data_IF_221901275738
#
_entry.id   IF_221901275738
#
_cell.length_a   1.000
_cell.length_b   1.000
_cell.length_c   1.000
_cell.angle_alpha   90.00
_cell.angle_beta   90.00
_cell.angle_gamma   90.00
#
_symmetry.space_group_name_H-M   'P 1'
#
loop_
_entity.id
_entity.type
_entity.pdbx_description
1 polymer ?
#
# COMPACT_ATOMS: atom_id res chain seq x y z
N UNK A 1 -0.59 -33.21 2.32
CA UNK A 1 -0.79 -32.27 3.34
C UNK A 1 -1.60 -31.03 2.19
N UNK A 2 -2.28 -30.10 3.42
CA UNK A 2 -3.41 -29.13 2.96
C UNK A 2 -1.76 -28.05 3.40
N UNK A 3 -1.03 -27.17 2.76
CA UNK A 3 -0.59 -26.58 2.73
C UNK A 3 -0.95 -25.45 3.59
N UNK A 4 -1.97 -25.04 3.34
CA UNK A 4 -2.31 -23.68 3.92
C UNK A 4 -2.25 -24.09 5.46
N UNK A 5 -2.63 -25.08 6.32
CA UNK A 5 -2.34 -25.08 7.37
C UNK A 5 -1.02 -24.84 8.39
N UNK A 6 -0.09 -24.60 7.49
CA UNK A 6 1.07 -23.98 8.04
C UNK A 6 1.02 -22.76 8.38
N UNK A 7 -0.26 -22.36 8.53
CA UNK A 7 -0.39 -20.72 8.00
C UNK A 7 -1.37 -20.70 9.63
N UNK A 8 -2.23 -21.22 10.02
CA UNK A 8 -2.84 -21.59 10.84
C UNK A 8 -2.40 -20.81 12.43
N UNK A 9 -1.16 -20.61 12.25
CA UNK A 9 -0.61 -20.14 13.81
C UNK A 9 0.63 -18.55 13.19
N UNK A 10 0.66 -18.37 12.16
CA UNK A 10 1.17 -17.36 11.57
C UNK A 10 1.36 -16.25 12.30
N UNK A 11 -0.05 -15.44 12.61
CA UNK A 11 0.18 -14.28 13.22
C UNK A 11 0.08 -14.50 14.70
N UNK A 12 0.76 -15.57 15.03
CA UNK A 12 0.82 -15.72 16.49
C UNK A 12 2.98 -15.53 16.27
N UNK A 13 3.37 -16.11 15.22
CA UNK A 13 4.86 -16.56 15.40
C UNK A 13 5.53 -15.24 14.80
N UNK A 14 5.06 -14.45 13.73
CA UNK A 14 5.43 -13.73 13.18
C UNK A 14 4.66 -12.24 13.37
N UNK A 15 5.44 -10.64 13.16
CA UNK A 15 6.68 -10.83 13.49
C UNK A 15 7.10 -11.39 14.58
N UNK A 16 8.32 -11.91 15.05
CA UNK A 16 9.15 -11.84 16.43
C UNK A 16 8.95 -10.76 17.24
N UNK A 17 8.80 -11.05 18.54
CA UNK A 17 9.35 -9.85 20.01
C UNK A 17 10.08 -8.75 19.25
N UNK A 18 11.40 -8.74 18.23
CA UNK A 18 12.25 -8.07 18.00
C UNK A 18 11.44 -7.77 16.25
N UNK A 19 10.55 -7.85 15.71
CA UNK A 19 10.19 -7.62 14.59
C UNK A 19 10.55 -7.92 13.33
N UNK A 20 11.38 -9.46 13.40
CA UNK A 20 11.60 -10.09 12.84
C UNK A 20 10.18 -11.25 12.08
N UNK A 21 10.49 -10.86 10.78
CA UNK A 21 9.51 -11.80 9.80
C UNK A 21 10.56 -12.79 9.43
N UNK A 22 10.68 -13.91 9.89
CA UNK A 22 11.82 -15.28 9.48
C UNK A 22 13.16 -14.65 9.67
N UNK A 23 14.38 -14.04 8.92
CA UNK A 23 15.63 -13.28 8.20
C UNK A 23 15.01 -11.44 7.98
N UNK A 24 13.74 -11.66 7.65
CA UNK A 24 13.58 -10.42 6.99
C UNK A 24 12.77 -9.38 8.49
N UNK A 25 12.86 -7.86 7.90
CA UNK A 25 12.74 -6.76 9.11
C UNK A 25 13.65 -6.51 10.17
N UNK A 26 13.07 -6.36 11.27
CA UNK A 26 14.34 -6.14 12.54
C UNK A 26 14.29 -4.54 12.20
N UNK A 27 14.99 -3.84 13.07
CA UNK A 27 15.79 -2.54 13.16
C UNK A 27 17.12 -2.51 13.13
N UNK A 28 17.50 -1.84 12.07
CA UNK A 28 19.35 -1.67 11.67
C UNK A 28 19.53 -0.06 11.40
N UNK A 29 18.74 0.64 12.89
CA UNK A 29 19.17 1.68 12.52
C UNK A 29 20.57 2.41 13.40
N UNK A 30 21.28 3.27 12.99
CA UNK A 30 22.35 3.30 13.86
C UNK A 30 22.07 4.54 14.98
N UNK A 31 20.89 5.35 14.68
CA UNK A 31 20.75 6.60 16.27
C UNK A 31 20.21 5.86 17.35
N UNK A 32 21.21 6.63 18.05
CA UNK A 32 20.25 5.64 19.25
C UNK A 32 19.20 6.86 19.63
N UNK A 33 18.86 7.59 19.09
CA UNK A 33 18.01 8.66 19.63
C UNK A 33 16.26 7.87 19.02
N UNK A 34 16.97 7.49 17.48
CA UNK A 34 15.51 6.65 16.49
C UNK A 34 15.55 5.73 17.29
N UNK A 35 16.51 4.98 17.65
CA UNK A 35 16.25 3.24 18.30
C UNK A 35 15.28 3.64 19.44
N UNK A 36 15.31 4.31 20.15
CA UNK A 36 15.05 5.11 21.52
C UNK A 36 13.53 5.01 21.10
N UNK A 37 13.09 6.36 20.18
CA UNK A 37 11.98 6.78 19.82
C UNK A 37 11.39 5.25 19.70
N UNK A 38 11.91 4.59 18.69
CA UNK A 38 10.91 3.88 18.29
C UNK A 38 10.54 2.08 19.15
N UNK A 39 11.60 2.16 20.24
CA UNK A 39 11.19 1.16 21.20
C UNK A 39 9.75 1.53 21.77
N UNK A 40 9.99 3.13 22.71
CA UNK A 40 8.96 3.39 23.12
C UNK A 40 7.47 3.50 22.51
N UNK A 41 7.94 3.84 20.58
CA UNK A 41 6.72 3.74 19.77
C UNK A 41 6.24 2.28 19.95
N UNK A 42 6.50 1.44 19.70
CA UNK A 42 6.42 -0.52 19.73
C UNK A 42 5.86 -0.54 21.27
N UNK A 43 6.60 -0.10 22.15
CA UNK A 43 6.09 -0.37 23.67
C UNK A 43 4.22 0.26 23.84
N UNK A 44 4.34 1.33 23.54
CA UNK A 44 2.77 1.77 23.04
C UNK A 44 1.78 1.09 22.29
N UNK A 45 2.83 0.89 21.25
CA UNK A 45 1.52 -0.24 20.09
C UNK A 45 1.32 -1.35 21.09
N UNK A 46 2.01 -2.25 21.78
CA UNK A 46 1.79 -3.30 22.53
C UNK A 46 1.53 -3.19 23.21
N UNK A 47 0.80 -2.18 24.39
CA UNK A 47 0.02 -1.70 25.45
C UNK A 47 -1.28 -0.76 25.34
N UNK A 48 -1.00 0.12 24.29
CA UNK A 48 -2.16 0.83 24.16
C UNK A 48 -3.16 0.25 23.20
N UNK A 49 -2.77 0.01 22.07
CA UNK A 49 -3.23 -0.16 20.73
C UNK A 49 -3.97 -1.35 21.09
N UNK A 50 -3.46 -2.58 22.05
CA UNK A 50 -4.26 -3.99 22.20
C UNK A 50 -5.23 -3.57 23.00
N UNK A 51 -5.47 -2.34 23.56
CA UNK A 51 -6.29 -2.00 24.97
C UNK A 51 -8.21 -1.50 24.16
N UNK A 52 -9.02 -2.51 24.97
CA UNK A 52 -10.44 -2.65 24.52
C UNK A 52 -10.66 -1.20 24.36
N UNK A 53 -10.27 0.16 24.79
CA UNK A 53 -10.73 1.27 24.83
C UNK A 53 -10.27 1.52 23.28
N UNK A 54 -8.69 1.50 23.23
CA UNK A 54 -8.75 1.90 22.52
C UNK A 54 -9.07 1.24 21.18
N UNK A 55 -9.20 0.11 20.73
CA UNK A 55 -10.16 -0.91 19.85
C UNK A 55 -11.31 -0.50 19.47
N UNK A 56 -12.08 0.05 20.68
CA UNK A 56 -13.65 0.12 20.50
C UNK A 56 -13.53 1.79 19.46
N UNK A 57 -12.70 2.72 20.45
CA UNK A 57 -12.65 4.06 19.40
C UNK A 57 -11.99 3.77 18.08
N UNK A 58 -11.32 3.14 17.65
CA UNK A 58 -10.29 3.29 16.26
C UNK A 58 -11.88 2.40 15.58
N UNK A 59 -12.42 1.41 15.79
CA UNK A 59 -14.04 0.75 15.04
C UNK A 59 -15.18 1.91 15.08
N UNK A 60 -15.17 3.27 15.94
CA UNK A 60 -15.99 4.15 16.01
C UNK A 60 -15.64 4.51 15.08
N UNK A 61 -14.72 5.22 15.03
CA UNK A 61 -13.69 6.01 13.98
C UNK A 61 -14.22 5.82 12.48
N UNK A 62 -13.47 4.36 12.41
CA UNK A 62 -13.48 3.31 10.91
C UNK A 62 -15.27 3.74 10.30
N UNK A 63 -16.12 3.35 11.35
CA UNK A 63 -17.78 3.35 10.96
C UNK A 63 -18.21 4.84 10.53
N UNK A 64 -17.43 5.55 11.58
CA UNK A 64 -18.63 6.65 11.63
C UNK A 64 -17.86 8.26 10.88
N UNK A 65 -16.25 8.04 10.88
CA UNK A 65 -15.58 8.31 9.90
C UNK A 65 -15.09 8.61 9.04
N UNK A 66 -14.46 7.34 8.60
CA UNK A 66 -14.05 6.31 7.47
C UNK A 66 -15.25 6.10 6.67
N UNK A 67 -16.33 5.80 6.96
CA UNK A 67 -17.26 5.06 6.14
C UNK A 67 -16.89 3.80 5.84
N UNK A 68 -16.44 2.78 6.73
CA UNK A 68 -16.20 1.45 6.66
C UNK A 68 -17.38 0.51 7.62
N UNK A 69 -17.84 -0.70 6.96
CA UNK A 69 -17.24 -1.55 5.78
C UNK A 69 -16.62 -0.52 4.63
N UNK A 70 -16.02 -0.65 3.48
CA UNK A 70 -15.62 -0.34 2.22
C UNK A 70 -16.22 -1.55 1.80
N UNK A 71 -17.42 -1.63 0.69
CA UNK A 71 -18.26 -2.62 -0.03
C UNK A 71 -17.15 -3.50 -0.58
N UNK A 72 -17.31 -4.97 -1.04
CA UNK A 72 -17.03 -5.70 -2.34
C UNK A 72 -18.10 -5.51 -3.23
N UNK A 73 -17.60 -5.42 -4.39
CA UNK A 73 -18.59 -5.30 -5.81
C UNK A 73 -18.60 -6.06 -7.28
N UNK A 74 -19.34 -6.54 -7.74
CA UNK A 74 -18.78 -7.13 -8.83
C UNK A 74 -19.37 -6.57 -9.53
N UNK A 75 -17.89 -6.50 -10.51
CA UNK A 75 -17.89 -6.25 -11.89
C UNK A 75 -18.37 -7.08 -13.30
N UNK A 76 -20.00 -6.81 -13.06
CA UNK A 76 -20.74 -7.77 -13.76
C UNK A 76 -20.50 -7.28 -15.46
N UNK A 77 -20.28 -5.75 -16.17
CA UNK A 77 -20.23 -5.71 -16.95
C UNK A 77 -18.87 -6.29 -17.66
N UNK A 78 -17.61 -5.68 -16.84
CA UNK A 78 -16.26 -6.27 -16.74
C UNK A 78 -16.14 -7.84 -17.22
N UNK A 79 -16.80 -8.40 -16.15
CA UNK A 79 -16.96 -9.97 -16.35
C UNK A 79 -17.39 -10.17 -17.45
N UNK A 80 -18.83 -9.81 -18.25
CA UNK A 80 -19.24 -10.20 -18.71
C UNK A 80 -18.86 -10.19 -20.72
N UNK A 81 -17.95 -9.03 -20.37
CA UNK A 81 -16.91 -8.40 -21.44
C UNK A 81 -15.62 -9.32 -21.38
N UNK A 82 -15.13 -10.35 -20.49
CA UNK A 82 -14.03 -11.30 -20.30
C UNK A 82 -14.34 -12.67 -20.18
N UNK A 83 -15.69 -13.10 -20.05
CA UNK A 83 -16.58 -14.55 -20.72
C UNK A 83 -16.91 -15.47 -18.96
N UNK A 84 -15.81 -16.05 -18.53
CA UNK A 84 -15.79 -17.07 -17.38
C UNK A 84 -15.24 -16.60 -16.49
N UNK A 85 -14.85 -15.63 -16.28
CA UNK A 85 -13.73 -14.83 -15.06
C UNK A 85 -15.17 -13.85 -14.45
N UNK A 86 -15.15 -14.51 -13.13
CA UNK A 86 -15.92 -13.08 -12.68
C UNK A 86 -14.89 -12.44 -11.99
N UNK A 87 -14.84 -11.06 -12.16
CA UNK A 87 -14.40 -9.80 -11.02
C UNK A 87 -14.70 -9.18 -10.28
N UNK A 88 -14.08 -8.93 -9.02
CA UNK A 88 -14.60 -8.62 -7.68
C UNK A 88 -13.83 -7.22 -7.19
N UNK A 89 -14.35 -6.17 -6.69
CA UNK A 89 -13.57 -5.42 -5.98
C UNK A 89 -14.01 -5.02 -4.73
N UNK A 90 -12.92 -5.01 -3.83
CA UNK A 90 -12.92 -4.82 -2.71
C UNK A 90 -12.63 -3.29 -2.65
N UNK A 91 -13.36 -2.12 -2.57
CA UNK A 91 -13.44 -0.65 -2.97
C UNK A 91 -12.88 0.21 -2.10
N UNK A 92 -11.70 0.10 -1.51
CA UNK A 92 -10.76 0.94 -0.73
C UNK A 92 -10.81 2.54 -1.53
N UNK A 93 -11.22 2.76 -2.57
CA UNK A 93 -11.46 3.69 -3.51
C UNK A 93 -12.63 4.66 -2.57
N UNK A 94 -13.33 3.94 -1.74
CA UNK A 94 -14.52 4.64 -1.04
C UNK A 94 -14.28 4.86 0.34
N UNK A 95 -13.40 4.26 0.75
CA UNK A 95 -12.88 5.12 2.06
C UNK A 95 -12.70 6.49 2.33
N UNK A 96 -12.61 7.02 3.19
CA UNK A 96 -12.56 8.58 3.24
C UNK A 96 -11.26 8.97 2.75
N UNK A 97 -11.06 9.79 2.04
CA UNK A 97 -9.93 10.65 1.40
C UNK A 97 -9.39 9.59 0.19
N UNK A 98 -10.29 8.44 -0.11
CA UNK A 98 -10.59 8.26 -1.41
C UNK A 98 -9.08 7.02 -1.94
N UNK A 99 -8.57 6.43 -0.61
CA UNK A 99 -7.42 5.58 -0.24
C UNK A 99 -7.37 4.48 0.65
N UNK A 100 -7.02 3.24 0.71
CA UNK A 100 -6.36 2.30 2.14
C UNK A 100 -5.82 3.24 3.06
N UNK A 101 -4.96 4.48 2.81
CA UNK A 101 -4.01 4.75 3.40
C UNK A 101 -4.56 5.38 4.77
N UNK A 102 -5.71 5.82 4.75
CA UNK A 102 -6.38 6.31 5.75
C UNK A 102 -7.00 5.52 6.94
N UNK A 103 -7.01 3.89 6.93
CA UNK A 103 -6.43 3.13 8.09
C UNK A 103 -5.99 2.86 8.83
N UNK A 104 -4.24 2.98 8.44
CA UNK A 104 -3.38 3.15 9.40
C UNK A 104 -2.95 4.56 9.51
N UNK A 105 -3.30 5.44 8.90
CA UNK A 105 -3.04 6.68 9.30
C UNK A 105 -4.10 6.89 11.15
N UNK A 106 -5.25 6.69 10.76
CA UNK A 106 -6.45 6.79 11.88
C UNK A 106 -5.44 5.75 12.89
N UNK A 107 -5.13 4.92 12.55
CA UNK A 107 -4.88 3.93 14.20
C UNK A 107 -3.50 4.72 14.83
N UNK A 108 -2.64 5.12 13.97
CA UNK A 108 -1.32 5.79 14.09
C UNK A 108 -1.96 7.39 15.11
N UNK A 109 -2.68 7.95 14.45
CA UNK A 109 -2.98 9.32 15.08
C UNK A 109 -3.90 9.11 16.76
N UNK A 110 -4.90 7.91 16.52
CA UNK A 110 -5.13 7.57 17.50
C UNK A 110 -4.39 7.14 18.78
N UNK A 111 -2.97 6.17 18.41
CA UNK A 111 -1.75 5.56 19.30
C UNK A 111 -1.29 7.31 19.62
N UNK A 112 -0.87 8.12 18.32
CA UNK A 112 -0.53 9.20 19.34
C UNK A 112 -1.17 10.03 20.25
N UNK A 113 -2.13 10.42 19.88
CA UNK A 113 -3.13 10.67 20.62
C UNK A 113 -3.38 10.12 22.42
N UNK A 114 -2.96 8.88 22.51
CA UNK A 114 -3.04 8.04 23.44
C UNK A 114 -1.78 8.21 24.06
N UNK A 115 -0.69 8.34 23.56
CA UNK A 115 0.84 8.72 24.07
C UNK A 115 0.85 10.34 24.40
N UNK A 116 -0.62 11.23 24.28
CA UNK A 116 -0.32 12.26 24.96
C UNK A 116 0.80 12.99 23.26
N UNK A 117 1.10 12.60 22.32
CA UNK A 117 1.86 13.34 21.64
C UNK A 117 1.08 14.28 20.81
N UNK A 118 1.75 15.72 20.46
CA UNK A 118 0.87 16.32 19.63
C UNK A 118 0.94 16.71 18.31
N UNK A 119 2.18 16.35 17.53
CA UNK A 119 2.67 16.41 16.13
C UNK A 119 2.40 15.02 15.34
N UNK A 120 2.17 14.74 13.97
CA UNK A 120 2.56 13.78 13.54
C UNK A 120 3.37 14.18 12.63
N UNK A 121 4.49 13.60 11.97
CA UNK A 121 5.52 13.69 10.90
C UNK A 121 5.37 12.47 9.78
N UNK A 122 5.91 12.79 9.01
CA UNK A 122 5.77 11.47 7.66
C UNK A 122 6.43 12.19 6.38
N UNK A 123 6.45 11.36 5.68
CA UNK A 123 7.14 11.46 4.30
C UNK A 123 5.34 11.09 3.91
N UNK A 124 6.09 11.64 2.16
CA UNK A 124 4.73 11.42 0.87
C UNK A 124 5.80 11.04 0.04
N UNK A 125 5.09 10.18 -1.02
CA UNK A 125 5.69 10.53 -2.80
C UNK A 125 4.54 11.28 -3.58
N UNK A 126 3.73 9.81 -3.72
CA UNK A 126 2.32 10.57 -4.62
C UNK A 126 1.28 11.22 -3.98
N UNK A 127 1.55 11.45 -2.65
CA UNK A 127 0.62 12.41 -1.36
C UNK A 127 -0.95 11.55 -0.72
N UNK A 128 -0.64 10.86 -1.64
CA UNK A 128 -1.81 9.97 -0.88
C UNK A 128 -1.79 9.94 0.88
N UNK A 129 -0.50 9.07 1.00
CA UNK A 129 -0.16 8.76 2.51
C UNK A 129 -0.37 10.37 3.26
N UNK A 130 0.39 11.84 2.77
CA UNK A 130 0.07 13.14 3.13
C UNK A 130 -1.22 13.48 3.37
N UNK A 131 -1.98 12.96 2.81
CA UNK A 131 -3.58 13.23 2.46
C UNK A 131 -4.06 12.85 4.32
N UNK A 132 -3.60 11.01 3.72
CA UNK A 132 -4.15 10.81 4.89
C UNK A 132 -3.70 11.29 6.13
N UNK A 133 -2.67 11.69 6.45
CA UNK A 133 -2.30 12.00 7.52
C UNK A 133 -2.70 13.07 8.14
N UNK A 134 -2.69 14.07 6.96
CA UNK A 134 -2.93 15.17 7.45
C UNK A 134 -4.65 15.50 7.69
N UNK A 135 -5.23 14.17 7.06
CA UNK A 135 -7.05 13.86 7.42
C UNK A 135 -6.79 13.94 8.81
N UNK A 136 -6.04 13.03 9.42
CA UNK A 136 -6.19 12.37 10.73
C UNK A 136 -5.75 13.70 11.96
N UNK A 137 -4.53 14.15 11.47
CA UNK A 137 -3.35 15.02 11.91
C UNK A 137 -5.25 16.10 12.36
N UNK A 138 -5.44 16.63 11.23
CA UNK A 138 -7.03 17.54 11.63
C UNK A 138 -7.98 16.95 12.59
N UNK A 139 -8.23 15.50 12.67
CA UNK A 139 -9.29 14.85 13.12
C UNK A 139 -8.87 14.96 14.67
N UNK A 140 -7.83 14.88 15.15
CA UNK A 140 -7.31 14.60 16.79
C UNK A 140 -6.85 16.01 16.59
N UNK A 141 -7.13 17.14 15.86
CA UNK A 141 -6.32 18.55 16.33
C UNK A 141 -4.66 18.48 17.07
N UNK A 142 -4.02 17.62 16.06
CA UNK A 142 -2.64 17.32 16.34
C UNK A 142 -2.05 18.63 14.77
N UNK A 143 -0.97 18.97 15.34
CA UNK A 143 0.27 19.73 14.33
C UNK A 143 0.74 17.99 13.33
N UNK A 144 0.86 18.65 11.75
CA UNK A 144 1.32 17.77 11.02
C UNK A 144 2.15 17.74 10.09
N UNK A 145 3.49 17.50 9.86
CA UNK A 145 4.82 17.58 8.98
C UNK A 145 4.76 16.75 8.59
N UNK A 146 4.08 17.12 6.58
CA UNK A 146 4.74 16.08 5.71
C UNK A 146 6.41 16.39 4.99
N UNK A 147 6.52 15.84 5.13
CA UNK A 147 8.49 15.77 4.48
C UNK A 147 7.98 14.99 2.75
N UNK A 148 8.01 15.97 1.40
CA UNK A 148 7.83 15.76 0.41
C UNK A 148 9.21 16.04 -1.03
N UNK A 149 9.78 15.22 -1.42
CA UNK A 149 10.64 15.84 -2.76
C UNK A 149 9.84 16.43 -3.24
N UNK A 150 11.00 17.92 -3.87
CA UNK A 150 10.84 18.92 -4.64
C UNK A 150 9.90 18.22 -5.99
N UNK A 151 10.30 17.43 -6.65
CA UNK A 151 9.92 16.69 -7.81
C UNK A 151 8.55 15.66 -7.79
N UNK A 152 8.48 15.43 -6.25
CA UNK A 152 7.00 14.78 -6.61
C UNK A 152 6.00 15.75 -5.87
N UNK A 153 6.20 17.20 -5.45
CA UNK A 153 5.80 18.33 -4.83
C UNK A 153 4.94 18.96 -5.96
N UNK A 154 5.88 19.23 -7.03
CA UNK A 154 5.46 19.46 -8.99
C UNK A 154 4.79 18.67 -9.41
N UNK A 155 4.70 16.97 -9.81
CA UNK A 155 3.90 16.33 -10.12
C UNK A 155 2.85 16.20 -9.62
N UNK A 156 2.15 15.97 -7.86
CA UNK A 156 1.38 15.81 -7.25
C UNK A 156 0.93 17.40 -6.87
N UNK A 157 0.35 18.13 -7.13
CA UNK A 157 -0.23 19.55 -7.21
C UNK A 157 -1.62 19.18 -6.47
N UNK A 158 -2.52 18.46 -7.01
CA UNK A 158 -3.48 18.50 -6.18
C UNK A 158 -3.29 17.98 -5.07
N UNK A 159 -2.33 17.19 -4.44
CA UNK A 159 -2.28 16.62 -2.90
C UNK A 159 -1.76 17.53 -2.28
N UNK A 160 -0.72 17.83 -2.33
CA UNK A 160 -0.46 19.18 -1.59
C UNK A 160 -1.15 20.25 -1.44
N UNK A 161 -2.24 20.50 -1.95
CA UNK A 161 -3.15 21.72 -1.96
C UNK A 161 -4.30 20.72 -0.81
N UNK A 162 -4.14 20.07 -1.18
CA UNK A 162 -5.36 19.05 0.14
C UNK A 162 -4.76 18.67 1.29
N UNK A 163 -3.53 18.70 1.24
CA UNK A 163 -2.76 18.76 2.41
C UNK A 163 -2.74 19.70 3.25
N UNK A 164 -2.13 21.18 2.67
CA UNK A 164 -2.51 21.99 2.94
C UNK A 164 -4.04 22.88 3.34
N UNK A 165 -4.67 22.52 3.04
CA UNK A 165 -6.03 22.88 3.59
C UNK A 165 -6.38 22.03 4.63
N UNK A 166 -5.53 20.90 5.06
CA UNK A 166 -6.24 20.03 5.94
C UNK A 166 -5.59 20.94 7.01
N UNK A 167 -4.56 21.99 6.84
CA UNK A 167 -3.55 22.50 8.12
C UNK A 167 -2.23 22.11 8.06
N UNK A 168 -1.65 20.75 7.28
CA UNK A 168 -0.75 19.96 7.37
C UNK A 168 0.43 21.57 6.71
N UNK A 169 1.54 21.14 7.46
CA UNK A 169 3.10 21.67 6.66
C UNK A 169 3.85 21.20 5.99
N UNK A 170 3.70 21.08 4.61
CA UNK A 170 4.25 20.12 3.56
C UNK A 170 5.85 21.21 3.42
N UNK A 171 6.88 20.25 3.81
CA UNK A 171 8.32 20.55 3.54
C UNK A 171 9.13 19.94 2.40
N UNK A 172 9.47 20.84 1.56
CA UNK A 172 10.12 20.33 0.84
C UNK A 172 11.25 19.98 1.24
N UNK A 173 11.66 18.73 0.55
CA UNK A 173 13.02 18.53 -0.09
C UNK A 173 13.97 18.32 -1.10
N UNK A 174 14.83 19.18 -0.58
CA UNK A 174 15.64 19.46 -2.01
C UNK A 174 17.21 18.87 -2.54
N UNK A 175 17.63 17.99 -1.74
CA UNK A 175 18.44 17.16 -1.42
C UNK A 175 18.22 15.66 -2.53
N UNK A 176 19.74 14.90 -3.05
CA UNK A 176 19.50 14.09 -3.48
C UNK A 176 18.88 13.78 -4.77
N UNK A 177 17.83 13.24 -5.31
CA UNK A 177 16.91 13.02 -6.45
C UNK A 177 15.65 13.96 -6.03
N UNK A 178 15.48 14.20 -5.26
CA UNK A 178 14.41 15.28 -4.64
C UNK A 178 12.95 14.47 -4.31
N UNK A 179 13.38 12.96 -4.05
CA UNK A 179 11.72 12.43 -4.72
C UNK A 179 11.71 11.42 -3.21
N UNK A 180 10.88 10.09 -2.73
CA UNK A 180 10.27 9.57 -1.77
C UNK A 180 11.29 9.14 -1.05
N UNK A 181 12.49 8.72 -1.36
CA UNK A 181 13.84 7.79 -0.86
C UNK A 181 14.23 9.33 -0.13
N UNK A 182 14.77 10.49 -0.19
CA UNK A 182 15.28 11.45 0.59
C UNK A 182 13.97 12.03 1.26
N UNK A 183 12.51 12.17 1.15
CA UNK A 183 11.98 12.48 1.96
C UNK A 183 11.72 11.82 3.45
N UNK A 184 12.01 10.60 2.98
CA UNK A 184 11.78 9.36 4.30
C UNK A 184 13.58 9.84 5.56
N UNK A 185 14.23 10.23 4.15
CA UNK A 185 15.50 10.30 5.30
C UNK A 185 15.88 11.81 5.94
N UNK A 186 14.79 12.76 5.47
CA UNK A 186 14.50 14.01 5.80
C UNK A 186 13.38 14.06 6.87
N UNK A 187 12.02 13.26 7.11
CA UNK A 187 11.77 12.89 7.95
C UNK A 187 11.67 11.95 9.13
N UNK A 188 13.04 11.41 8.66
CA UNK A 188 13.47 10.21 10.36
C UNK A 188 14.73 11.71 10.96
N UNK A 189 15.28 12.58 10.17
CA UNK A 189 16.42 13.37 10.76
C UNK A 189 14.83 14.49 11.78
N UNK A 190 14.25 14.75 10.90
CA UNK A 190 13.23 15.60 11.76
C UNK A 190 13.10 14.94 13.28
N UNK A 191 12.06 13.24 13.09
CA UNK A 191 11.63 12.85 14.01
C UNK A 191 12.88 12.73 15.29
N UNK A 192 13.46 12.58 14.46
CA UNK A 192 14.76 12.01 15.68
C UNK A 192 14.95 13.40 16.93
N UNK A 193 14.67 14.64 16.45
CA UNK A 193 14.80 15.67 17.15
C UNK A 193 13.65 15.90 17.68
N UNK A 194 12.37 15.49 17.44
CA UNK A 194 10.60 16.19 17.81
C UNK A 194 10.41 14.99 18.80
N UNK A 195 11.23 13.49 18.80
CA UNK A 195 10.01 12.75 19.52
C UNK A 195 9.22 12.31 20.31
N UNK A 196 9.84 13.43 21.34
CA UNK A 196 9.39 13.29 22.72
C UNK A 196 8.12 14.23 22.84
N UNK A 197 7.35 14.92 21.41
CA UNK A 197 6.15 15.81 21.27
C UNK A 197 5.58 15.01 19.64
N UNK A 198 6.22 14.63 19.39
CA UNK A 198 5.65 13.66 17.64
C UNK A 198 5.84 12.55 17.92
N UNK A 199 5.20 11.85 16.67
CA UNK A 199 5.39 10.21 16.58
C UNK A 199 5.52 10.39 14.51
N UNK A 200 6.63 9.81 14.48
CA UNK A 200 6.60 9.32 12.82
C UNK A 200 5.58 8.32 12.32
N UNK A 201 4.93 8.33 11.58
CA UNK A 201 3.65 7.80 10.52
C UNK A 201 4.13 7.22 9.31
N UNK A 202 4.58 5.71 8.99
CA UNK A 202 5.09 5.14 8.18
C UNK A 202 3.82 5.51 6.98
N UNK A 203 4.35 5.83 5.87
CA UNK A 203 3.06 5.63 4.40
C UNK A 203 3.00 3.65 3.91
N UNK A 204 3.83 2.67 4.33
CA UNK A 204 3.46 1.47 4.36
C UNK A 204 4.03 0.71 4.88
N UNK A 205 3.88 -0.75 5.00
CA UNK A 205 4.13 -1.79 5.33
C UNK A 205 5.34 -2.30 5.83
N UNK A 206 6.31 -1.40 5.38
CA UNK A 206 8.12 -1.17 5.33
C UNK A 206 8.49 -0.42 6.65
N UNK A 207 9.91 -0.53 6.33
CA UNK A 207 10.65 0.24 7.77
C UNK A 207 10.95 -0.41 8.77
N UNK A 208 11.83 -0.08 9.97
CA UNK A 208 12.18 -0.86 11.06
C UNK A 208 11.10 -0.88 12.10
N UNK A 209 10.85 -2.38 12.75
CA UNK A 209 10.17 -2.26 13.93
C UNK A 209 9.80 -0.98 14.80
N UNK A 210 8.78 -1.44 15.29
CA UNK A 210 7.24 -1.33 14.97
C UNK A 210 6.58 -1.60 13.64
N UNK A 211 7.20 -0.87 12.63
CA UNK A 211 5.82 -0.23 11.41
C UNK A 211 5.55 -1.40 10.71
N UNK A 212 6.14 -2.39 10.13
CA UNK A 212 5.77 -3.36 9.27
C UNK A 212 4.55 -4.19 9.99
N UNK A 213 4.23 -4.47 11.50
CA UNK A 213 3.20 -4.66 12.35
C UNK A 213 2.59 -4.03 12.13
N UNK A 214 2.60 -2.80 12.79
CA UNK A 214 1.28 -1.62 13.08
C UNK A 214 0.78 -1.45 11.95
N UNK A 215 1.38 -1.36 10.91
CA UNK A 215 0.68 -0.88 9.63
C UNK A 215 0.00 -2.32 8.90
N UNK A 216 0.34 -3.31 9.01
CA UNK A 216 -0.39 -4.88 9.21
C UNK A 216 -1.68 -4.54 9.64
N UNK A 217 -1.40 -4.46 11.14
CA UNK A 217 -2.30 -4.91 11.93
C UNK A 217 -3.85 -3.38 11.45
N UNK A 218 -3.39 -2.68 11.54
CA UNK A 218 -3.91 -1.35 11.18
C UNK A 218 -5.28 -1.33 9.64
N UNK A 219 -4.18 -1.95 8.58
CA UNK A 219 -4.90 -2.60 7.42
C UNK A 219 -5.72 -3.88 7.55
N UNK A 220 -5.16 -4.47 8.52
CA UNK A 220 -6.23 -5.74 8.12
C UNK A 220 -8.15 -5.80 8.24
N UNK A 221 -8.32 -4.90 8.38
CA UNK A 221 -9.79 -4.75 8.27
C UNK A 221 -10.60 -4.57 6.96
N UNK A 222 -9.25 -4.56 6.20
CA UNK A 222 -9.93 -4.53 4.57
C UNK A 222 -10.18 -6.26 4.63
N UNK A 223 -9.17 -7.01 4.66
CA UNK A 223 -9.58 -8.37 4.32
C UNK A 223 -10.32 -9.13 4.80
N UNK A 224 -10.35 -8.63 6.19
CA UNK A 224 -10.92 -8.91 6.90
C UNK A 224 -12.69 -8.89 6.83
N UNK A 225 -13.46 -8.09 5.96
CA UNK A 225 -14.47 -7.20 5.54
C UNK A 225 -14.90 -7.76 4.25
N UNK A 226 -13.31 -7.92 3.89
CA UNK A 226 -13.76 -8.80 2.33
C UNK A 226 -13.89 -10.04 2.26
N UNK A 227 -13.82 -10.59 3.26
CA UNK A 227 -13.63 -12.24 3.16
C UNK A 227 -15.44 -12.49 3.90
N UNK A 228 -15.88 -11.68 4.89
CA UNK A 228 -16.96 -11.62 5.38
C UNK A 228 -18.11 -11.42 3.87
N UNK A 229 -17.94 -10.44 3.25
CA UNK A 229 -18.77 -9.46 2.15
C UNK A 229 -19.12 -10.18 0.87
N UNK A 230 -17.55 -10.73 0.90
CA UNK A 230 -17.45 -12.22 -0.29
C UNK A 230 -18.07 -13.28 -0.01
N UNK A 231 -18.01 -13.93 1.00
CA UNK A 231 -18.78 -14.82 1.57
C UNK A 231 -19.77 -14.77 1.52
N UNK A 232 -20.71 -13.64 2.00
CA UNK A 232 -21.97 -13.55 1.79
C UNK A 232 -22.95 -13.21 0.92
N UNK A 233 -21.84 -12.81 -0.40
CA UNK A 233 -22.53 -12.58 -1.66
C UNK A 233 -22.82 -14.03 -2.67
N UNK A 234 -21.34 -14.47 -2.48
CA UNK A 234 -20.95 -15.79 -3.23
C UNK A 234 -21.44 -17.39 -2.30
N UNK A 235 -21.48 -17.27 -1.28
CA UNK A 235 -21.70 -18.42 -0.50
C UNK A 235 -20.24 -19.22 -0.43
N UNK A 236 -19.57 -18.87 -0.71
CA UNK A 236 -17.61 -19.24 -1.05
C UNK A 236 -16.69 -18.21 -0.94
N UNK A 237 -15.25 -18.85 -0.55
CA UNK A 237 -14.32 -18.04 -0.77
C UNK A 237 -14.13 -17.65 -2.46
N UNK A 238 -12.92 -16.25 -2.23
CA UNK A 238 -12.53 -16.19 -3.98
C UNK A 238 -11.54 -17.41 -4.40
N UNK A 239 -11.25 -17.62 -5.49
CA UNK A 239 -10.24 -18.60 -6.08
C UNK A 239 -9.12 -17.76 -6.12
N UNK A 240 -9.28 -16.81 -6.78
CA UNK A 240 -7.70 -15.83 -6.26
C UNK A 240 -7.94 -14.12 -5.80
N UNK A 241 -6.91 -14.03 -4.62
CA UNK A 241 -7.08 -12.51 -4.17
C UNK A 241 -5.92 -12.02 -5.18
N UNK A 242 -5.97 -10.61 -5.41
CA UNK A 242 -5.28 -9.70 -6.12
C UNK A 242 -5.01 -8.21 -5.34
N UNK A 243 -3.53 -8.30 -5.57
CA UNK A 243 -3.76 -6.34 -4.70
C UNK A 243 -2.00 -6.00 -5.62
N UNK A 244 -1.99 -5.12 -5.84
CA UNK A 244 -0.43 -4.20 -6.26
C UNK A 244 -0.03 -3.90 -5.34
N UNK A 245 1.56 -4.19 -5.19
CA UNK A 245 2.41 -4.20 -3.90
C UNK A 245 3.58 -3.43 -4.53
N UNK A 246 4.15 -2.16 -3.76
CA UNK A 246 4.86 -1.52 -3.69
C UNK A 246 5.78 -1.46 -2.56
N UNK A 247 5.83 -0.65 -1.49
CA UNK A 247 5.76 -1.00 0.08
C UNK A 247 4.97 -2.36 0.83
N UNK A 248 3.58 -1.96 0.29
CA UNK A 248 2.44 -3.63 0.33
C UNK A 248 1.55 -3.51 1.49
N UNK A 249 1.55 -2.39 1.59
CA UNK A 249 0.45 -2.03 2.89
C UNK A 249 -1.27 -2.51 2.16
N UNK A 250 -1.01 -2.30 1.41
CA UNK A 250 -2.69 -2.61 0.90
C UNK A 250 -2.99 -3.87 0.50
N UNK A 251 -2.39 -4.40 -0.12
CA UNK A 251 -1.74 -6.31 -0.17
C UNK A 251 -1.94 -6.87 1.01
N UNK A 252 -0.80 -6.71 2.02
CA UNK A 252 -0.45 -7.79 3.45
C UNK A 252 -1.85 -7.47 4.01
N UNK A 253 -2.59 -6.09 4.20
CA UNK A 253 -3.58 -5.88 5.19
C UNK A 253 -4.99 -6.59 4.05
N UNK A 254 -5.29 -7.17 2.90
CA UNK A 254 -5.88 -7.62 2.35
C UNK A 254 -6.14 -9.06 2.44
N UNK A 255 -4.24 -9.57 2.10
CA UNK A 255 -4.14 -11.36 2.20
C UNK A 255 -3.76 -11.53 3.74
N UNK A 256 -3.96 -11.12 4.40
CA UNK A 256 -3.80 -11.41 5.90
C UNK A 256 -4.78 -12.33 6.25
N UNK A 257 -5.92 -11.69 6.48
CA UNK A 257 -7.17 -12.82 6.99
C UNK A 257 -6.95 -13.78 5.71
N UNK A 258 -6.59 -14.05 4.98
CA UNK A 258 -6.82 -15.57 4.16
C UNK A 258 -5.49 -16.04 4.08
N UNK A 259 -4.89 -15.77 5.05
CA UNK A 259 -3.31 -16.66 4.91
C UNK A 259 -3.74 -18.42 4.67
N UNK A 260 -4.34 -18.52 6.05
CA UNK A 260 -4.76 -20.28 6.62
C UNK A 260 -5.74 -20.66 5.52
N UNK A 261 -6.72 -19.60 4.73
CA UNK A 261 -8.18 -19.98 4.02
C UNK A 261 -6.87 -21.04 2.04
N UNK A 262 -8.08 -22.05 1.76
CA UNK A 262 -6.95 -22.35 0.49
C UNK A 262 -7.16 -21.23 -1.18
N UNK A 263 -7.19 -20.10 -0.53
CA UNK A 263 -6.92 -19.00 -1.72
C UNK A 263 -5.76 -18.55 -2.36
N UNK A 264 -5.92 -18.30 -3.67
CA UNK A 264 -4.83 -18.25 -4.20
C UNK A 264 -4.24 -16.46 -3.83
N UNK A 265 -3.12 -16.01 -3.83
CA UNK A 265 -2.57 -14.94 -3.20
C UNK A 265 -1.82 -14.25 -4.35
N UNK A 266 -2.31 -13.40 -4.94
CA UNK A 266 -1.22 -12.56 -5.60
C UNK A 266 -0.99 -11.59 -5.59
N UNK A 267 0.53 -10.71 -5.59
CA UNK A 267 0.84 -9.40 -5.47
C UNK A 267 1.52 -9.44 -6.31
N UNK A 268 0.81 -8.23 -7.09
CA UNK A 268 1.30 -7.67 -8.72
C UNK A 268 2.56 -6.05 -8.35
N UNK A 269 3.23 -6.48 -9.00
CA UNK A 269 4.61 -5.35 -8.95
C UNK A 269 4.45 -4.60 -10.61
N UNK A 270 5.11 -3.37 -10.07
CA UNK A 270 5.17 -2.47 -11.34
C UNK A 270 6.16 -3.02 -12.57
N UNK A 271 5.98 -3.73 -13.54
CA UNK A 271 7.33 -3.55 -14.53
C UNK A 271 7.50 -2.06 -15.07
N UNK A 272 7.00 -1.37 -14.96
CA UNK A 272 7.35 0.57 -15.52
C UNK A 272 7.25 0.27 -16.91
N UNK A 273 8.68 0.48 -17.63
CA UNK A 273 9.04 0.30 -19.10
C UNK A 273 9.66 -0.79 -19.16
N UNK A 274 9.54 -1.59 -18.57
CA UNK A 274 10.61 -3.12 -19.01
C UNK A 274 11.51 -3.62 -17.98
N UNK A 275 12.06 -4.29 -17.82
CA UNK A 275 12.93 -5.80 -16.90
C UNK A 275 14.45 -4.73 -16.17
N UNK A 276 14.68 -3.89 -17.06
CA UNK A 276 16.10 -3.58 -16.88
C UNK A 276 15.94 -2.23 -15.62
N UNK A 277 17.34 -2.71 -14.62
CA UNK A 277 16.98 -1.86 -13.64
C UNK A 277 17.20 -0.43 -13.65
N UNK A 278 15.98 0.18 -12.84
CA UNK A 278 15.62 1.37 -13.07
C UNK A 278 14.73 1.94 -14.13
N UNK A 279 13.90 0.63 -14.62
CA UNK A 279 12.80 1.20 -15.32
C UNK A 279 12.23 0.33 -14.83
N UNK A 280 11.86 -0.27 -13.39
CA UNK A 280 10.71 -0.80 -12.88
C UNK A 280 11.08 -1.04 -11.55
N UNK A 281 9.95 -0.83 -10.52
CA UNK A 281 9.91 -0.82 -8.88
C UNK A 281 9.23 -2.77 -8.71
N UNK A 282 9.72 -3.72 -9.45
CA UNK A 282 9.68 -5.00 -8.97
C UNK A 282 10.49 -5.43 -8.25
N UNK A 283 10.23 -5.16 -6.80
CA UNK A 283 10.98 -5.24 -5.83
C UNK A 283 11.53 -7.18 -5.34
N UNK A 284 10.15 -7.54 -5.19
CA UNK A 284 10.10 -9.15 -4.95
C UNK A 284 10.58 -9.94 -6.53
N UNK A 285 10.32 -9.77 -7.48
CA UNK A 285 10.64 -10.08 -8.56
C UNK A 285 12.01 -10.13 -9.11
N UNK A 286 12.81 -8.96 -8.91
CA UNK A 286 14.50 -8.91 -9.32
C UNK A 286 14.92 -8.21 -8.43
N UNK A 287 14.44 -8.05 -7.12
CA UNK A 287 15.71 -7.48 -5.97
C UNK A 287 16.19 -8.83 -5.32
N UNK A 288 17.32 -8.09 -4.26
CA UNK A 288 17.71 -9.18 -3.86
C UNK A 288 17.49 -8.56 -1.89
N UNK A 289 18.41 -9.66 -1.62
CA UNK A 289 18.51 -9.66 0.57
C UNK A 289 18.93 -8.58 0.28
N UNK A 290 18.42 -7.21 1.42
CA UNK A 290 19.33 -5.91 1.74
C UNK A 290 18.96 -5.35 2.93
N UNK A 291 19.36 -3.79 3.10
CA UNK A 291 18.84 -3.45 4.41
C UNK A 291 18.74 -1.61 3.97
N UNK A 292 17.67 -1.22 3.87
CA UNK A 292 17.12 0.01 3.34
C UNK A 292 16.66 0.69 4.57
N UNK A 293 16.37 1.99 4.94
CA UNK A 293 15.61 2.87 6.14
C UNK A 293 15.75 1.77 7.36
N UNK A 294 16.59 1.34 7.84
CA UNK A 294 16.83 0.30 8.97
C UNK A 294 15.83 -0.79 9.09
N UNK A 295 15.72 -1.56 7.80
CA UNK A 295 14.84 -2.72 7.97
C UNK A 295 15.90 -3.75 7.05
N UNK A 296 15.76 -4.71 6.82
CA UNK A 296 16.17 -6.26 6.24
C UNK A 296 14.98 -6.43 5.29
N UNK A 297 14.98 -7.03 4.01
CA UNK A 297 14.31 -6.92 3.09
C UNK A 297 14.51 -7.54 1.50
N UNK A 298 13.62 -7.63 0.88
CA UNK A 298 14.03 -7.82 -0.73
C UNK A 298 14.23 -6.58 -1.39
N UNK A 299 15.01 -6.09 -2.03
CA UNK A 299 15.15 -4.62 -2.26
C UNK A 299 16.16 -4.99 -4.04
N UNK A 300 15.52 -3.55 -4.88
CA UNK A 300 16.30 -3.38 -5.77
C UNK A 300 17.89 -2.56 -5.33
N UNK A 301 18.77 -3.56 -6.04
CA UNK A 301 19.87 -2.77 -5.50
C UNK A 301 20.90 -2.56 -7.17
N UNK A 302 21.91 -1.56 -6.91
CA UNK A 302 23.11 -1.20 -7.75
C UNK A 302 24.19 -2.32 -7.30
N UNK A 303 24.98 -2.58 -8.24
CA UNK A 303 26.15 -3.29 -8.45
C UNK A 303 26.96 -3.09 -6.82
N UNK A 304 27.27 -1.64 -5.95
CA UNK A 304 27.58 -1.45 -4.72
C UNK A 304 26.35 -1.73 -3.59
N UNK A 305 25.46 -2.35 -3.95
CA UNK A 305 24.57 -2.81 -2.81
C UNK A 305 23.54 -1.45 -2.28
N UNK A 306 23.52 -0.22 -3.01
CA UNK A 306 22.88 0.72 -2.59
C UNK A 306 21.43 0.91 -3.48
N UNK A 307 20.53 0.91 -2.51
CA UNK A 307 19.11 0.93 -3.29
C UNK A 307 19.16 1.72 -4.90
N UNK A 308 19.15 1.30 -5.63
CA UNK A 308 18.90 1.59 -7.03
C UNK A 308 17.58 2.71 -7.30
N UNK A 309 17.48 3.08 -8.13
CA UNK A 309 16.43 4.01 -8.62
C UNK A 309 15.24 3.04 -9.57
N UNK A 310 14.07 3.63 -8.97
CA UNK A 310 13.11 2.78 -9.86
C UNK A 310 12.41 3.31 -10.84
N UNK A 311 10.76 2.87 -11.53
CA UNK A 311 10.12 3.43 -11.96
C UNK A 311 8.92 2.97 -12.18
N UNK A 312 7.70 3.66 -12.26
CA UNK A 312 6.59 3.34 -12.28
C UNK A 312 6.04 4.56 -12.62
N UNK A 313 4.45 4.34 -13.41
CA UNK A 313 3.68 5.47 -14.07
C UNK A 313 2.69 5.51 -12.79
N UNK A 314 2.93 4.34 -11.56
CA UNK A 314 2.13 5.02 -10.50
C UNK A 314 2.86 5.28 -9.13
N UNK A 315 2.93 6.63 -8.86
CA UNK A 315 3.91 6.99 -7.70
C UNK A 315 3.77 6.39 -6.66
N UNK A 316 2.92 5.61 -6.80
CA UNK A 316 2.61 5.13 -4.94
C UNK A 316 3.19 3.62 -4.89
N UNK A 317 3.74 3.10 -5.91
CA UNK A 317 4.87 2.29 -6.42
C UNK A 317 6.18 2.26 -6.31
N UNK A 318 6.55 3.75 -6.36
CA UNK A 318 7.99 4.16 -6.36
C UNK A 318 8.62 3.97 -5.50
N UNK A 319 8.67 2.74 -5.06
CA UNK A 319 9.90 2.03 -3.59
C UNK A 319 10.91 1.32 -4.09
N UNK A 320 11.94 1.20 -3.97
CA UNK A 320 12.64 0.38 -4.16
C UNK A 320 13.12 -1.22 -3.19
N UNK A 321 12.05 -1.23 -2.27
CA UNK A 321 11.74 -2.20 -1.68
C UNK A 321 10.74 -2.98 -1.19
N UNK A 322 10.17 -3.93 -0.77
CA UNK A 322 9.08 -4.51 -0.51
C UNK A 322 8.93 -4.37 1.40
N UNK A 323 8.12 -4.47 1.74
CA UNK A 323 7.40 -5.01 3.19
C UNK A 323 8.54 -6.52 3.35
N UNK A 324 8.87 -5.95 4.75
CA UNK A 324 9.64 -7.35 5.09
C UNK A 324 8.50 -8.88 5.16
N UNK A 325 7.09 -8.55 5.33
CA UNK A 325 6.09 -9.71 5.88
C UNK A 325 6.23 -10.25 4.40
N UNK A 326 6.18 -9.58 3.48
CA UNK A 326 6.34 -9.69 1.64
C UNK A 326 7.41 -10.66 1.42
N UNK A 327 8.59 -10.00 1.86
CA UNK A 327 9.49 -11.19 1.59
C UNK A 327 9.64 -12.77 2.39
N UNK A 328 9.17 -12.63 3.51
CA UNK A 328 8.70 -13.87 3.94
C UNK A 328 7.65 -15.10 3.30
N UNK A 329 6.76 -14.24 2.91
CA UNK A 329 5.30 -14.77 3.02
C UNK A 329 5.78 -15.10 0.75
N UNK A 330 6.97 -14.72 0.30
CA UNK A 330 7.34 -14.99 -0.62
C UNK A 330 8.44 -16.36 -0.38
N UNK A 331 9.30 -16.38 0.39
CA UNK A 331 10.02 -17.07 0.38
C UNK A 331 9.38 -18.49 0.92
N UNK A 332 8.05 -18.22 2.08
CA UNK A 332 7.12 -19.66 2.12
C UNK A 332 6.21 -19.84 1.12
N UNK A 333 6.67 -19.47 0.05
CA UNK A 333 5.68 -19.26 -1.53
C UNK A 333 4.40 -19.48 -1.34
N UNK A 334 3.51 -18.43 -0.06
CA UNK A 334 2.17 -18.08 0.24
C UNK A 334 1.77 -17.40 -0.76
N UNK A 335 2.42 -16.09 -1.20
CA UNK A 335 1.74 -15.20 -2.10
C UNK A 335 2.91 -15.53 -3.27
N UNK A 336 2.11 -15.35 -4.47
CA UNK A 336 3.07 -15.27 -5.71
C UNK A 336 3.08 -13.95 -6.00
N UNK A 337 4.15 -13.63 -6.56
CA UNK A 337 4.74 -12.28 -7.45
C UNK A 337 4.59 -12.34 -8.74
N UNK A 338 3.68 -11.12 -9.27
CA UNK A 338 3.99 -10.76 -11.14
C UNK A 338 4.46 -9.34 -11.19
N UNK A 339 4.54 -9.10 -12.08
CA UNK A 339 4.72 -8.13 -13.17
C UNK A 339 3.62 -7.30 -13.85
N UNK A 340 3.47 -6.37 -13.97
CA UNK A 340 2.50 -5.64 -15.48
C UNK A 340 2.96 -4.23 -15.44
N UNK A 341 3.29 -4.14 -16.90
CA UNK A 341 4.06 -3.07 -17.78
C UNK A 341 2.95 -1.92 -17.16
N UNK A 342 3.14 -0.89 -17.72
CA UNK A 342 3.09 0.76 -17.60
C UNK A 342 1.32 0.64 -18.60
N UNK A 343 1.63 0.14 -19.89
CA UNK A 343 0.48 0.01 -20.69
C UNK A 343 -0.43 -0.81 -19.87
N UNK A 344 0.04 -1.75 -19.42
CA UNK A 344 -1.21 -2.92 -19.20
C UNK A 344 -2.40 -2.43 -18.43
N UNK A 345 -1.75 -2.00 -17.48
CA UNK A 345 -1.90 -1.46 -15.97
C UNK A 345 -2.83 0.18 -16.34
N UNK A 346 -2.66 1.12 -17.87
CA UNK A 346 -3.63 1.98 -18.06
C UNK A 346 -4.70 1.48 -19.22
N UNK A 347 -4.37 0.06 -19.83
CA UNK A 347 -5.32 0.22 -20.80
C UNK A 347 -6.80 -0.71 -19.63
N UNK A 348 -6.68 -1.46 -18.12
CA UNK A 348 -7.04 -1.75 -17.26
C UNK A 348 -8.21 -0.75 -16.05
N UNK A 349 -6.63 0.50 -16.70
CA UNK A 349 -7.80 1.75 -16.16
C UNK A 349 -9.32 2.06 -17.17
N UNK A 350 -8.65 2.38 -18.06
CA UNK A 350 -9.93 2.43 -18.99
C UNK A 350 -11.03 1.74 -19.25
N UNK A 351 -10.91 0.02 -18.65
CA UNK A 351 -11.27 -1.10 -19.06
C UNK A 351 -12.02 -0.88 -18.31
N UNK A 352 -12.09 -0.57 -16.71
CA UNK A 352 -12.70 -0.36 -15.81
C UNK A 352 -13.69 0.80 -15.67
N UNK A 353 -13.15 1.83 -16.18
CA UNK A 353 -13.89 3.56 -16.29
C UNK A 353 -15.06 3.26 -17.08
N UNK A 354 -14.95 2.72 -17.69
CA UNK A 354 -16.30 2.67 -19.33
C UNK A 354 -16.59 1.52 -18.96
N UNK A 355 -16.65 0.01 -18.61
CA UNK A 355 -17.82 -0.75 -18.84
C UNK A 355 -18.25 -0.88 -16.87
N UNK A 356 -17.28 0.22 -16.22
CA UNK A 356 -18.18 0.04 -14.67
C UNK A 356 -18.13 1.21 -13.64
N UNK A 357 -17.77 1.95 -14.60
CA UNK A 357 -18.03 3.39 -13.99
C UNK A 357 -16.92 4.09 -12.90
N UNK A 358 -15.98 3.45 -12.80
CA UNK A 358 -15.40 3.10 -11.46
C UNK A 358 -13.98 3.79 -12.26
N UNK A 359 -13.13 4.69 -11.59
CA UNK A 359 -12.06 4.98 -12.04
C UNK A 359 -10.69 5.16 -11.01
N UNK A 360 -10.15 3.79 -11.08
CA UNK A 360 -9.26 3.79 -10.23
C UNK A 360 -7.73 4.39 -10.35
N UNK A 361 -7.13 4.37 -9.01
CA UNK A 361 -5.81 4.67 -9.15
C UNK A 361 -4.56 4.16 -9.87
N UNK A 362 -3.94 4.66 -10.86
CA UNK A 362 -2.72 3.66 -11.75
C UNK A 362 -2.25 2.60 -10.65
N UNK A 363 -2.12 2.69 -9.15
CA UNK A 363 -1.47 2.07 -8.65
C UNK A 363 -2.55 0.47 -8.59
N UNK A 364 -3.70 0.76 -8.29
CA UNK A 364 -4.85 -0.36 -8.13
C UNK A 364 -5.07 -0.94 -9.84
N UNK A 365 -4.72 0.07 -10.27
CA UNK A 365 -4.43 -0.48 -12.36
C UNK A 365 -3.94 -1.73 -12.70
N UNK A 366 -2.54 -1.95 -11.84
CA UNK A 366 -1.68 -3.13 -11.75
C UNK A 366 -2.43 -4.10 -11.48
N UNK A 367 -2.84 -4.40 -10.22
CA UNK A 367 -3.67 -5.45 -9.83
C UNK A 367 -5.03 -5.91 -10.72
N UNK A 368 -5.68 -5.04 -10.96
CA UNK A 368 -7.25 -4.87 -12.20
C UNK A 368 -6.38 -5.91 -13.94
N UNK A 369 -5.16 -5.18 -14.02
CA UNK A 369 -4.55 -5.72 -15.41
C UNK A 369 -4.03 -7.06 -15.17
N UNK A 370 -3.73 -7.47 -14.31
CA UNK A 370 -3.39 -9.26 -13.81
C UNK A 370 -4.78 -9.55 -14.01
N UNK A 371 -5.38 -9.05 -13.16
CA UNK A 371 -6.89 -9.99 -13.32
C UNK A 371 -7.71 -10.20 -14.74
N UNK A 372 -7.49 -8.95 -15.53
CA UNK A 372 -8.09 -8.79 -16.65
C UNK A 372 -6.86 -9.87 -18.16
N UNK A 373 -5.85 -9.99 -17.61
CA UNK A 373 -5.19 -10.68 -18.13
C UNK A 373 -5.03 -12.54 -18.30
N UNK A 374 -4.95 -12.84 -16.60
CA UNK A 374 -5.75 -14.38 -16.60
C UNK A 374 -7.18 -14.67 -17.29
N UNK A 375 -8.19 -13.94 -16.90
CA UNK A 375 -9.24 -13.63 -17.76
C UNK A 375 -8.86 -14.36 -19.16
N UNK A 376 -8.43 -13.14 -19.49
CA UNK A 376 -8.25 -13.18 -21.22
C UNK A 376 -7.58 -14.55 -21.85
N UNK A 377 -7.20 -15.59 -20.48
CA UNK A 377 -6.59 -16.34 -20.94
C UNK A 377 -7.28 -17.44 -20.63
N UNK A 378 -8.31 -17.13 -19.91
CA UNK A 378 -9.58 -18.27 -19.79
C UNK A 378 -9.39 -19.39 -18.42
N UNK A 379 -8.91 -18.51 -17.56
CA UNK A 379 -9.07 -18.75 -16.11
C UNK A 379 -10.65 -18.63 -15.92
N UNK A 380 -10.99 -19.58 -15.55
CA UNK A 380 -12.61 -19.94 -14.75
C UNK A 380 -12.39 -19.76 -13.41
N UNK A 381 -13.52 -18.83 -12.79
CA UNK A 381 -13.68 -18.37 -11.22
C UNK A 381 -13.80 -17.07 -11.01
N UNK A 382 -13.60 -16.94 -9.71
CA UNK A 382 -13.74 -15.93 -9.25
C UNK A 382 -12.45 -14.95 -8.80
N UNK A 383 -11.98 -13.94 -8.91
CA UNK A 383 -10.64 -13.19 -8.50
C UNK A 383 -11.22 -11.71 -7.81
N UNK A 384 -10.92 -11.57 -6.95
CA UNK A 384 -11.12 -10.26 -5.95
C UNK A 384 -9.84 -9.66 -6.22
N UNK A 385 -10.11 -8.34 -6.18
CA UNK A 385 -8.97 -7.16 -6.36
C UNK A 385 -9.11 -6.50 -5.46
N UNK A 386 -8.02 -5.86 -4.66
CA UNK A 386 -7.89 -4.54 -3.74
C UNK A 386 -7.76 -3.60 -4.38
N UNK A 387 -9.16 -2.53 -4.74
CA UNK A 387 -9.22 -1.61 -5.49
C UNK A 387 -8.56 -0.32 -4.29
N UNK A 388 -7.42 -0.47 -4.17
CA UNK A 388 -6.72 0.14 -3.10
C UNK A 388 -6.86 1.62 -3.23
N UNK A 389 -6.99 2.57 -4.38
CA UNK A 389 -7.19 4.01 -3.94
C UNK A 389 -7.86 4.43 -5.43
N UNK A 390 -8.78 5.32 -5.89
CA UNK A 390 -9.19 6.28 -6.68
C UNK A 390 -8.19 6.93 -7.37
N UNK A 391 -8.61 7.19 -9.26
CA UNK A 391 -7.27 7.65 -9.82
C UNK A 391 -8.19 9.07 -10.25
N UNK A 392 -8.82 9.81 -9.01
CA UNK A 392 -8.49 11.69 -9.48
C UNK A 392 -7.66 12.19 -9.31
N UNK A 393 -6.47 11.44 -8.95
CA UNK A 393 -5.09 12.19 -8.17
C UNK A 393 -4.54 12.26 -9.93
N UNK A 394 -4.74 10.92 -10.79
CA UNK A 394 -3.88 11.12 -11.84
C UNK A 394 -5.32 11.18 -13.35
N UNK A 395 -5.47 12.30 -13.04
CA UNK A 395 -6.68 12.13 -14.51
C UNK A 395 -5.55 13.08 -15.25
N UNK A 396 -5.01 14.20 -14.78
CA UNK A 396 -4.34 15.38 -15.41
C UNK A 396 -3.19 14.33 -16.08
N UNK A 397 -2.78 13.72 -15.80
CA UNK A 397 -1.29 12.66 -16.28
C UNK A 397 -2.11 11.62 -17.17
N UNK A 398 -3.06 10.76 -16.74
CA UNK A 398 -3.38 10.07 -17.81
C UNK A 398 -3.82 10.64 -19.00
N UNK A 399 -4.66 11.53 -19.11
CA UNK A 399 -5.15 12.56 -20.34
C UNK A 399 -4.25 13.15 -21.23
N UNK A 400 -3.07 13.88 -20.45
CA UNK A 400 -1.72 14.08 -21.02
C UNK A 400 -1.13 13.08 -22.44
N UNK A 401 -0.74 11.95 -21.52
CA UNK A 401 0.00 10.78 -22.21
C UNK A 401 -0.67 9.90 -23.42
N UNK A 402 -1.96 9.83 -22.56
CA UNK A 402 -2.98 8.43 -23.30
C UNK A 402 -4.42 8.89 -23.88
N UNK A 403 -4.33 10.46 -23.63
CA UNK A 403 -5.66 10.69 -24.22
C UNK A 403 -6.81 10.31 -23.16
N UNK A 404 -8.03 10.01 -24.18
CA UNK A 404 -9.21 9.83 -23.02
C UNK A 404 -9.31 8.30 -23.65
N UNK A 405 -8.51 7.46 -24.22
CA UNK A 405 -8.65 5.67 -24.31
C UNK A 405 -8.77 5.41 -25.26
N UNK A 406 -9.64 5.85 -26.71
CA UNK A 406 -10.30 5.16 -27.56
C UNK A 406 -8.68 4.37 -28.62
N UNK A 407 -8.30 5.77 -28.86
CA UNK A 407 -6.92 5.07 -29.66
C UNK A 407 -6.41 4.63 -29.10
N UNK A 408 -5.66 4.65 -27.42
CA UNK A 408 -5.07 3.72 -26.91
C UNK A 408 -5.41 2.79 -27.32
N UNK A 409 -6.97 1.82 -26.62
CA UNK A 409 -7.03 0.68 -26.36
C UNK A 409 -7.14 0.05 -28.24
N UNK A 410 -7.66 0.66 -28.78
CA UNK A 410 -7.04 0.46 -30.31
C UNK A 410 -5.78 -0.16 -30.43
N UNK A 411 -4.81 0.22 -30.01
CA UNK A 411 -3.58 -0.03 -30.40
C UNK A 411 -3.49 -1.56 -29.55
N UNK A 412 -3.84 -1.17 -28.18
CA UNK A 412 -3.68 -2.60 -27.27
C UNK A 412 -4.27 -3.60 -28.07
N UNK A 413 -5.18 -3.40 -28.55
CA UNK A 413 -6.06 -4.58 -29.06
C UNK A 413 -5.38 -4.82 -30.38
N UNK A 414 -4.45 -4.26 -31.12
CA UNK A 414 -3.79 -4.85 -32.08
C UNK A 414 -2.16 -4.90 -31.86
N UNK A 415 -1.73 -5.47 -30.56
CA UNK A 415 -0.43 -5.53 -30.37
C UNK A 415 -0.83 -6.88 -30.07
N UNK A 416 -1.72 -7.44 -29.51
CA UNK A 416 -2.41 -8.71 -29.02
C UNK A 416 -2.95 -9.90 -30.04
N UNK A 417 -2.96 -9.23 -31.16
CA UNK A 417 -3.26 -10.03 -32.16
C UNK A 417 -2.22 -10.48 -33.35
#
# INVERSE_FOLDING_TARGET
MNKYRDFDNYLKEYPSTDGYFGKYGGNYLEDPELIKAFNEYAEAYHTIAQSAQFIAELRRIRRDFQGRPTPVYHCQNLSNLLGRTQIYLKREDLNHTGAHKLNHCMGEGLLAKYMGKKKLIAETGAGQHGVALATAAAYFGMECDIYMGEVDIAKQAPNVTRMKLLGANVIPVSFGLKTLKEAVDAAFMAYAKEYKDAVYCIGTAAGPHPFPLMVRDFQFCIGEEARAQFTDMTGHLPDQLVACVGGGSNSIGMFTPFLADPVELVGVEPLGRGPELGDHAASITYGTEGIMHGFKSIMLADADGNPAPVYSNASGLDYPAAGPEHALLHDMDRIKYVTVDDDEAIEALFLLSRHEGIIPAIESSHALAYAIRVARRGLTGSILVNLSGRGDKDLDFVVENYGYGPEFLEKMGKRRR
#
